data_IF_848805840489
#
_entry.id   IF_848805840489
#
_cell.length_a   1.000
_cell.length_b   1.000
_cell.length_c   1.000
_cell.angle_alpha   90.00
_cell.angle_beta   90.00
_cell.angle_gamma   90.00
#
_symmetry.space_group_name_H-M   'P 1'
#
loop_
_entity.id
_entity.type
_entity.pdbx_description
1 polymer ?
#
# COMPACT_ATOMS: atom_id res chain seq x y z
N UNK A 1 6.89 9.35 -8.87
CA UNK A 1 5.56 9.54 -7.51
C UNK A 1 4.98 10.61 -7.06
N UNK A 2 5.35 12.27 -7.20
CA UNK A 2 4.42 13.47 -6.96
C UNK A 2 3.38 13.74 -7.50
N UNK A 3 3.31 13.19 -8.97
CA UNK A 3 2.02 13.24 -9.98
C UNK A 3 1.01 12.65 -9.49
N UNK A 4 1.58 11.20 -8.73
CA UNK A 4 0.40 10.38 -8.48
C UNK A 4 0.10 10.26 -7.02
N UNK A 5 0.76 10.71 -6.03
CA UNK A 5 0.01 11.49 -5.00
C UNK A 5 -0.82 12.50 -5.30
N UNK A 6 -0.17 13.76 -6.55
CA UNK A 6 -1.55 14.71 -6.51
C UNK A 6 -2.24 14.36 -7.11
N UNK A 7 -2.25 13.47 -7.79
CA UNK A 7 -3.86 12.48 -8.82
C UNK A 7 -4.59 12.06 -7.73
N UNK A 8 -4.04 11.11 -6.84
CA UNK A 8 -4.68 10.58 -5.60
C UNK A 8 -5.45 11.53 -4.91
N UNK A 9 -4.69 12.38 -4.35
CA UNK A 9 -5.52 13.42 -3.40
C UNK A 9 -6.86 14.35 -3.93
N UNK A 10 -6.74 14.52 -5.27
CA UNK A 10 -7.74 15.37 -6.42
C UNK A 10 -8.66 14.57 -6.95
N UNK A 11 -8.45 13.19 -6.89
CA UNK A 11 -9.53 12.36 -7.91
C UNK A 11 -10.14 11.06 -6.66
N UNK A 12 -9.89 11.28 -5.01
CA UNK A 12 -10.35 10.20 -4.20
C UNK A 12 -10.83 10.60 -3.49
N UNK A 13 -11.64 10.31 -2.64
CA UNK A 13 -12.01 10.33 -1.01
C UNK A 13 -10.71 10.14 -0.16
N UNK A 14 -11.44 10.73 1.05
CA UNK A 14 -10.13 10.45 2.38
C UNK A 14 -10.09 9.20 2.86
N UNK A 15 -11.56 8.43 2.54
CA UNK A 15 -11.59 6.77 3.29
C UNK A 15 -11.42 5.93 2.16
N UNK A 16 -10.55 6.18 1.05
CA UNK A 16 -10.33 5.45 -0.40
C UNK A 16 -9.21 4.70 0.43
N UNK A 17 -8.84 3.47 0.66
CA UNK A 17 -7.93 2.44 0.81
C UNK A 17 -6.64 2.67 -0.08
N UNK A 18 -5.64 2.67 0.04
CA UNK A 18 -4.23 2.48 -0.92
C UNK A 18 -2.95 1.20 -0.26
N UNK A 19 -3.25 0.46 -1.41
CA UNK A 19 -2.32 -0.79 -1.46
C UNK A 19 -1.04 0.14 -2.13
N UNK A 20 0.13 0.16 -1.10
CA UNK A 20 1.34 0.80 -1.85
C UNK A 20 2.39 -0.36 -1.05
N UNK A 21 3.71 -0.10 -1.52
CA UNK A 21 5.07 -0.43 -1.36
C UNK A 21 5.65 0.60 -0.46
N UNK A 22 6.79 -0.04 0.70
CA UNK A 22 7.09 0.16 1.93
C UNK A 22 7.96 2.22 1.09
N UNK A 23 7.95 2.28 0.20
CA UNK A 23 9.17 3.48 -0.39
C UNK A 23 8.02 4.33 -0.37
N UNK A 24 6.61 4.25 -0.46
CA UNK A 24 5.59 4.99 -1.47
C UNK A 24 4.89 5.52 0.31
N UNK A 25 5.03 4.38 1.25
CA UNK A 25 3.72 4.46 2.35
C UNK A 25 3.83 5.37 3.57
N UNK A 26 4.82 6.09 3.79
CA UNK A 26 5.12 7.13 4.65
C UNK A 26 4.44 8.43 3.98
N UNK A 27 4.82 8.59 2.32
CA UNK A 27 4.40 9.48 1.78
C UNK A 27 2.99 9.77 1.34
N UNK A 28 2.44 8.64 1.53
CA UNK A 28 0.75 8.22 1.16
C UNK A 28 0.22 8.62 2.59
N UNK A 29 0.33 8.19 3.27
CA UNK A 29 0.21 8.40 4.69
C UNK A 29 0.18 10.18 5.80
N UNK A 30 1.24 10.17 5.22
CA UNK A 30 1.85 11.76 5.62
C UNK A 30 0.97 13.00 4.40
N UNK A 31 1.27 12.88 3.01
CA UNK A 31 0.88 13.70 2.25
C UNK A 31 -0.38 13.58 1.39
N UNK A 32 -0.43 12.36 0.94
CA UNK A 32 -2.40 12.28 0.48
C UNK A 32 -3.58 11.80 1.26
N UNK A 33 -2.51 11.70 3.01
CA UNK A 33 -3.99 11.41 3.55
C UNK A 33 -4.91 10.46 3.76
N UNK A 34 -4.38 9.20 3.24
CA UNK A 34 -5.33 8.06 2.87
C UNK A 34 -4.91 7.44 3.70
N UNK A 35 -5.84 6.03 4.02
CA UNK A 35 -5.50 4.90 4.66
C UNK A 35 -4.85 3.91 4.16
N UNK A 36 -3.41 3.52 4.44
CA UNK A 36 -2.76 2.81 3.77
C UNK A 36 -2.48 1.52 4.13
N UNK A 37 -2.54 0.46 3.36
CA UNK A 37 -2.04 -0.89 3.45
C UNK A 37 -0.43 -1.07 2.74
N UNK A 38 0.01 -0.62 3.69
CA UNK A 38 1.91 -1.08 2.92
C UNK A 38 2.17 -2.22 3.04
N UNK A 39 2.78 -2.85 2.12
CA UNK A 39 4.02 -3.55 2.41
C UNK A 39 5.64 -3.15 3.18
N UNK A 40 6.08 -3.97 4.05
CA UNK A 40 6.82 -3.35 4.78
C UNK A 40 8.20 -3.93 5.13
N UNK A 41 8.89 -4.20 5.23
CA UNK A 41 10.40 -5.10 6.06
C UNK A 41 9.42 -5.54 7.81
N UNK A 42 9.54 -7.01 8.02
CA UNK A 42 9.13 -7.40 8.99
C UNK A 42 9.51 -6.67 10.38
N UNK A 43 10.67 -6.44 9.73
CA UNK A 43 11.80 -5.62 11.42
C UNK A 43 11.53 -4.28 11.51
N UNK A 44 10.88 -3.76 10.81
CA UNK A 44 10.52 -2.45 10.94
C UNK A 44 9.08 -1.88 11.73
N UNK A 45 8.48 -3.33 11.93
CA UNK A 45 6.89 -3.19 12.66
C UNK A 45 6.88 -3.86 14.06
N UNK A 46 6.17 -2.91 15.03
CA UNK A 46 6.11 -3.01 16.29
C UNK A 46 5.52 -4.13 17.22
N UNK A 47 4.24 -4.74 15.87
CA UNK A 47 3.16 -5.65 16.53
C UNK A 47 3.42 -6.58 15.02
N UNK A 48 2.58 -7.69 15.97
CA UNK A 48 2.36 -8.26 15.10
C UNK A 48 0.93 -8.38 14.00
N UNK A 49 0.61 -7.53 14.18
CA UNK A 49 -0.59 -7.25 13.92
C UNK A 49 -0.25 -6.73 11.61
N UNK A 50 0.28 -5.11 12.53
CA UNK A 50 1.60 -4.47 11.40
C UNK A 50 2.03 -5.82 10.68
N UNK A 51 2.51 -6.38 11.27
CA UNK A 51 3.53 -7.91 10.48
C UNK A 51 2.50 -8.62 9.13
N UNK A 52 1.82 -9.01 10.00
CA UNK A 52 0.87 -9.22 9.14
C UNK A 52 0.19 -8.22 7.83
N UNK A 53 -0.30 -6.95 8.06
CA UNK A 53 -0.52 -6.15 7.24
C UNK A 53 -0.05 -6.29 6.40
N UNK A 54 1.69 -5.96 6.60
CA UNK A 54 3.01 -5.67 5.61
C UNK A 54 3.05 -7.12 4.84
N UNK A 55 2.51 -8.22 5.18
CA UNK A 55 2.70 -9.80 4.59
C UNK A 55 1.92 -9.80 3.45
N UNK A 56 0.58 -9.34 4.18
CA UNK A 56 -0.44 -9.38 2.98
C UNK A 56 -0.40 -8.71 1.80
N UNK A 57 0.12 -7.10 2.20
CA UNK A 57 0.63 -6.33 0.91
C UNK A 57 1.83 -6.67 0.21
N UNK A 58 2.42 -7.26 0.79
CA UNK A 58 3.40 -7.79 -0.47
C UNK A 58 3.04 -9.16 -1.51
N UNK A 59 2.13 -9.93 -0.51
CA UNK A 59 1.49 -11.30 -1.56
C UNK A 59 0.80 -10.77 -2.44
N UNK A 60 -0.01 -9.40 -2.25
CA UNK A 60 -0.97 -8.72 -3.15
C UNK A 60 0.03 -7.81 -4.20
N UNK A 61 1.19 -7.21 -3.99
CA UNK A 61 1.64 -6.80 -4.57
C UNK A 61 2.96 -7.80 -6.10
N UNK A 62 3.17 -8.35 -4.91
CA UNK A 62 4.29 -9.65 -5.83
C UNK A 62 3.70 -10.76 -6.52
N UNK A 63 1.86 -11.32 -6.13
CA UNK A 63 1.72 -12.16 -6.81
C UNK A 63 0.84 -12.11 -8.30
N UNK A 64 0.83 -13.00 -9.10
CA UNK A 64 0.52 -13.04 -10.39
C UNK A 64 -1.31 -13.70 -10.21
N UNK A 65 -1.60 -14.34 -9.26
CA UNK A 65 -2.76 -14.84 -9.06
C UNK A 65 -4.07 -14.16 -8.05
N UNK A 66 -5.33 -14.18 -8.47
CA UNK A 66 -6.08 -13.46 -7.74
C UNK A 66 -6.55 -13.29 -6.60
N UNK A 67 -5.91 -12.42 -5.56
CA UNK A 67 -5.85 -12.10 -4.19
C UNK A 67 -7.26 -11.05 -4.08
N UNK A 68 -8.09 -11.55 -4.63
CA UNK A 68 -9.56 -10.90 -4.77
C UNK A 68 -9.58 -10.97 -3.13
N UNK A 69 -10.00 -12.05 -2.31
CA UNK A 69 -9.95 -12.10 -1.26
C UNK A 69 -9.47 -11.14 -0.01
N UNK A 70 -7.96 -10.59 -0.22
CA UNK A 70 -7.33 -9.69 0.37
C UNK A 70 -7.63 -8.62 -0.05
N UNK A 71 -8.17 -7.90 -1.36
CA UNK A 71 -8.89 -6.73 -1.53
C UNK A 71 -9.91 -6.30 -1.01
N UNK A 72 -10.87 -7.48 -0.70
CA UNK A 72 -12.10 -7.51 -0.19
C UNK A 72 -11.80 -6.94 1.33
N UNK A 73 -10.67 -7.84 2.14
CA UNK A 73 -10.46 -7.89 2.87
C UNK A 73 -10.06 -6.62 3.53
N UNK A 74 -9.19 -5.83 2.99
CA UNK A 74 -8.46 -4.95 3.06
C UNK A 74 -9.80 -3.50 2.79
N UNK A 75 -10.58 -3.70 1.91
CA UNK A 75 -11.75 -2.89 0.96
C UNK A 75 -10.53 -2.13 0.27
N UNK A 76 -9.52 -2.41 0.05
CA UNK A 76 -8.60 -1.76 -1.08
C UNK A 76 -9.13 -1.11 -2.54
N UNK A 77 -9.26 0.30 -2.89
CA UNK A 77 -9.70 1.18 -3.83
C UNK A 77 -9.12 1.71 -4.46
N UNK A 78 -7.43 1.34 -4.48
CA UNK A 78 -6.18 1.93 -4.72
C UNK A 78 -4.81 0.88 -4.98
N UNK A 79 -4.46 0.85 -5.95
CA UNK A 79 -3.42 0.39 -5.80
C UNK A 79 -1.72 1.40 -6.34
N UNK A 80 -1.11 1.63 -5.62
CA UNK A 80 -0.23 2.72 -5.88
C UNK A 80 1.13 1.92 -5.58
N UNK A 81 2.55 1.93 -6.81
CA UNK A 81 3.29 1.30 -6.29
C UNK A 81 4.30 2.19 -7.14
N UNK A 82 5.67 2.31 -6.72
CA UNK A 82 7.11 2.83 -7.29
C UNK A 82 7.57 1.15 -7.73
N UNK A 83 7.98 1.31 -8.95
CA UNK A 83 8.19 0.55 -9.84
C UNK A 83 9.86 0.20 -9.86
N UNK A 84 10.72 1.11 -9.13
CA UNK A 84 12.04 0.70 -8.97
C UNK A 84 12.10 0.94 -7.11
N UNK A 85 11.28 0.51 -6.62
CA UNK A 85 11.26 0.08 -5.07
C UNK A 85 11.90 -1.29 -5.05
N UNK A 86 13.19 -1.62 -4.47
CA UNK A 86 13.62 -2.48 -4.05
C UNK A 86 13.14 -3.62 -4.18
N UNK A 87 11.99 -3.65 -3.19
CA UNK A 87 11.82 -5.31 -2.79
C UNK A 87 11.07 -6.01 -4.13
N UNK A 88 10.32 -5.11 -5.01
CA UNK A 88 9.60 -5.68 -5.79
C UNK A 88 10.38 -5.51 -7.43
N UNK A 89 11.69 -5.65 -7.30
CA UNK A 89 12.50 -5.59 -8.25
C UNK A 89 12.80 -6.87 -8.61
#
# INVERSE_FOLDING_TARGET
SYAALTWLRENSQEDDVVLTDRCLAFHLESLARRPTVAAFSPELLASQQEQAVAADASAMLMEKRSQKALFDQYSIDYVVFDSRCPEFN
#
